data_IF_019439206159
#
_entry.id   IF_019439206159
#
_cell.length_a   1.000
_cell.length_b   1.000
_cell.length_c   1.000
_cell.angle_alpha   90.00
_cell.angle_beta   90.00
_cell.angle_gamma   90.00
#
_symmetry.space_group_name_H-M   'P 1'
#
loop_
_entity.id
_entity.type
_entity.pdbx_description
1 polymer ?
#
# COMPACT_ATOMS: atom_id res chain seq x y z
N UNK A 1 -5.11 -1.48 -22.98
CA UNK A 1 -5.57 -0.61 -21.12
C UNK A 1 -4.75 -1.45 -20.23
N UNK A 2 -3.87 -1.54 -19.37
CA UNK A 2 -3.59 -2.07 -18.50
C UNK A 2 -4.19 -1.31 -17.43
N UNK A 3 -5.67 -1.71 -17.03
CA UNK A 3 -6.36 -1.36 -15.66
C UNK A 3 -5.92 -1.45 -14.20
N UNK A 4 -5.90 -0.82 -13.38
CA UNK A 4 -5.44 -1.17 -12.20
C UNK A 4 -7.18 -0.50 -11.77
N UNK A 5 -7.42 -1.73 -10.78
CA UNK A 5 -8.92 -1.96 -9.77
C UNK A 5 -8.54 -1.33 -8.62
N UNK A 6 -9.41 0.17 -8.36
CA UNK A 6 -9.33 0.61 -7.29
C UNK A 6 -10.48 0.74 -7.13
N UNK A 7 -10.81 0.06 -5.91
CA UNK A 7 -12.29 -0.07 -4.94
C UNK A 7 -12.00 -0.14 -3.28
N UNK A 8 -13.42 0.52 -2.51
CA UNK A 8 -13.10 -0.17 -1.47
C UNK A 8 -13.19 -1.28 -0.88
N UNK A 9 -12.74 -2.14 -0.05
CA UNK A 9 -12.73 -3.19 -0.18
C UNK A 9 -13.99 -4.07 0.31
N UNK A 10 -14.84 -2.84 0.97
CA UNK A 10 -16.33 -3.75 1.17
C UNK A 10 -17.07 -3.56 0.07
N UNK A 11 -16.70 -2.95 -1.57
CA UNK A 11 -17.12 -3.40 -2.10
C UNK A 11 -16.87 -4.70 -3.85
N UNK A 12 -15.68 -5.15 -2.80
CA UNK A 12 -14.64 -6.28 -3.62
C UNK A 12 -15.61 -7.43 -3.95
N UNK A 13 -16.60 -8.14 -3.17
CA UNK A 13 -17.48 -9.17 -3.16
C UNK A 13 -18.31 -8.49 -4.63
N UNK A 14 -18.89 -7.21 -4.86
CA UNK A 14 -20.12 -6.99 -5.65
C UNK A 14 -19.30 -6.66 -7.31
N UNK A 15 -17.85 -6.38 -7.00
CA UNK A 15 -16.90 -6.22 -8.77
C UNK A 15 -16.71 -7.70 -8.99
N UNK A 16 -16.41 -9.11 -7.91
CA UNK A 16 -16.18 -9.78 -8.61
C UNK A 16 -17.57 -11.16 -8.99
N UNK A 17 -18.19 -10.61 -8.41
CA UNK A 17 -19.81 -11.02 -9.01
C UNK A 17 -20.42 -10.28 -9.90
N UNK A 18 -20.27 -9.01 -10.06
CA UNK A 18 -20.64 -8.03 -11.57
C UNK A 18 -19.96 -8.76 -12.91
N UNK A 19 -20.47 -9.74 -13.53
CA UNK A 19 -20.33 -10.02 -14.93
C UNK A 19 -20.20 -8.72 -15.60
N UNK A 20 -20.70 -7.69 -15.59
CA UNK A 20 -20.56 -6.51 -16.71
C UNK A 20 -18.92 -6.08 -16.64
N UNK A 21 -18.31 -6.42 -15.94
CA UNK A 21 -16.79 -6.12 -16.11
C UNK A 21 -16.00 -7.31 -16.95
N UNK A 22 -15.97 -8.22 -18.14
CA UNK A 22 -16.20 -9.02 -18.38
C UNK A 22 -14.54 -9.43 -18.34
N UNK A 23 -13.51 -8.43 -18.50
CA UNK A 23 -12.26 -8.37 -18.64
C UNK A 23 -11.45 -8.50 -17.23
N UNK A 24 -12.38 -8.18 -16.30
CA UNK A 24 -11.68 -7.18 -14.97
C UNK A 24 -12.44 -8.32 -14.01
N UNK A 25 -13.17 -8.96 -14.28
CA UNK A 25 -14.04 -10.12 -13.39
C UNK A 25 -13.18 -11.82 -13.55
N UNK A 26 -12.77 -11.62 -14.88
CA UNK A 26 -12.50 -13.13 -15.31
C UNK A 26 -10.58 -13.14 -14.43
N UNK A 27 -10.15 -12.52 -14.64
CA UNK A 27 -8.87 -12.27 -13.94
C UNK A 27 -9.01 -12.61 -12.60
N UNK A 28 -10.32 -12.14 -11.94
CA UNK A 28 -10.26 -12.14 -10.41
C UNK A 28 -11.38 -13.41 -10.01
N UNK A 29 -11.59 -14.38 -10.99
CA UNK A 29 -12.22 -15.40 -10.86
C UNK A 29 -11.29 -16.35 -9.85
N UNK A 30 -12.22 -16.54 -8.66
CA UNK A 30 -11.54 -17.84 -8.02
C UNK A 30 -10.36 -17.36 -7.50
N UNK A 31 -10.13 -15.84 -7.49
CA UNK A 31 -9.00 -15.47 -6.60
C UNK A 31 -9.60 -15.57 -5.06
N UNK A 32 -10.96 -15.09 -4.76
CA UNK A 32 -11.45 -14.58 -3.57
C UNK A 32 -12.66 -15.61 -3.35
N UNK A 33 -12.65 -15.68 -2.12
CA UNK A 33 -14.04 -16.44 -1.38
C UNK A 33 -14.33 -15.75 -0.16
N UNK A 34 -15.82 -15.19 0.11
CA UNK A 34 -16.07 -14.25 1.01
C UNK A 34 -17.20 -14.97 1.42
N UNK A 35 -17.21 -15.03 3.13
CA UNK A 35 -18.34 -15.11 4.25
C UNK A 35 -19.15 -14.44 3.81
N UNK A 36 -20.47 -15.05 4.56
CA UNK A 36 -21.73 -14.46 4.52
C UNK A 36 -21.88 -12.84 5.87
N UNK A 37 -20.90 -12.83 6.55
CA UNK A 37 -20.42 -12.18 7.20
C UNK A 37 -19.30 -11.41 7.72
N UNK A 38 -19.33 -10.10 7.71
CA UNK A 38 -18.07 -9.38 7.60
C UNK A 38 -17.46 -9.35 9.16
N UNK A 39 -16.45 -10.10 9.19
CA UNK A 39 -15.63 -10.15 10.44
C UNK A 39 -13.96 -10.31 10.29
N UNK A 40 -13.18 -10.49 11.31
CA UNK A 40 -11.83 -10.51 10.25
C UNK A 40 -11.35 -11.56 9.67
N UNK A 41 -10.56 -11.82 8.39
CA UNK A 41 -10.45 -12.72 7.55
C UNK A 41 -11.56 -13.02 6.69
N UNK A 42 -12.75 -11.79 6.32
CA UNK A 42 -13.70 -12.56 6.00
C UNK A 42 -14.30 -12.63 4.03
N UNK A 43 -12.79 -12.43 3.80
CA UNK A 43 -12.37 -12.10 2.26
C UNK A 43 -10.75 -13.32 2.36
N UNK A 44 -11.29 -14.53 2.08
CA UNK A 44 -10.07 -15.64 1.97
C UNK A 44 -9.83 -15.74 0.32
N UNK A 45 -8.39 -15.90 0.28
CA UNK A 45 -7.92 -15.51 -0.93
C UNK A 45 -6.81 -16.76 -1.09
N UNK A 46 -6.74 -17.38 -2.67
CA UNK A 46 -5.73 -18.28 -2.85
C UNK A 46 -4.26 -17.56 -3.40
N UNK A 47 -3.28 -18.29 -2.72
CA UNK A 47 -2.42 -17.36 -2.78
C UNK A 47 -1.81 -17.91 -4.03
N UNK A 48 -2.31 -19.19 -4.61
CA UNK A 48 -1.78 -19.48 -5.81
C UNK A 48 -2.30 -18.59 -7.61
N UNK A 49 -3.09 -18.05 -6.97
CA UNK A 49 -4.01 -17.30 -7.98
C UNK A 49 -3.63 -15.81 -7.94
N UNK A 50 -3.38 -15.27 -6.78
CA UNK A 50 -3.25 -13.65 -6.25
C UNK A 50 -2.27 -13.77 -5.61
N UNK A 51 -1.59 -12.44 -5.47
CA UNK A 51 -0.81 -12.45 -4.45
C UNK A 51 -1.10 -10.84 -3.82
N UNK A 52 -1.27 -11.08 -2.31
CA UNK A 52 -1.39 -9.95 -1.57
C UNK A 52 -0.04 -9.23 -1.05
N UNK A 53 -0.09 -8.11 -1.21
CA UNK A 53 1.72 -7.72 -0.78
C UNK A 53 1.17 -6.40 0.41
N UNK A 54 0.06 -6.39 0.86
CA UNK A 54 -0.66 -5.83 1.66
C UNK A 54 -1.92 -6.08 2.31
N UNK A 55 -1.73 -6.98 3.87
CA UNK A 55 -3.32 -7.43 4.49
C UNK A 55 -3.36 -6.32 5.47
N UNK A 56 -4.94 -6.22 5.28
CA UNK A 56 -5.46 -5.72 6.24
C UNK A 56 -6.35 -6.84 7.51
N UNK A 57 -6.99 -6.73 8.28
CA UNK A 57 -7.70 -7.52 8.87
C UNK A 57 -9.09 -8.40 8.46
N UNK A 58 -9.31 -8.09 7.36
CA UNK A 58 -10.18 -8.45 6.34
C UNK A 58 -9.90 -9.76 5.22
N UNK A 59 -8.67 -9.75 4.89
CA UNK A 59 -8.01 -10.78 3.89
C UNK A 59 -7.18 -11.93 4.79
N UNK A 60 -7.54 -13.06 4.27
CA UNK A 60 -6.74 -14.25 5.09
C UNK A 60 -6.66 -15.41 3.96
N UNK A 61 -5.49 -15.41 3.87
CA UNK A 61 -4.81 -16.77 3.13
C UNK A 61 -5.74 -18.33 3.22
N UNK A 62 -6.04 -18.52 1.86
CA UNK A 62 -6.63 -19.96 2.12
C UNK A 62 -5.33 -21.53 1.98
N UNK A 63 -4.39 -20.89 1.61
CA UNK A 63 -2.96 -21.78 2.30
C UNK A 63 -1.95 -21.50 2.13
N UNK A 64 -0.78 -21.88 1.78
CA UNK A 64 0.66 -21.28 2.13
C UNK A 64 0.99 -20.18 1.50
N UNK A 65 1.01 -19.26 1.96
CA UNK A 65 1.75 -17.99 0.98
C UNK A 65 3.13 -17.95 0.98
N UNK A 66 3.69 -17.84 -0.50
CA UNK A 66 4.92 -17.61 -0.88
C UNK A 66 6.07 -17.09 0.13
N UNK A 67 7.09 -17.92 0.83
CA UNK A 67 7.71 -17.64 1.86
C UNK A 67 8.26 -16.51 1.09
N UNK A 68 8.55 -15.83 0.24
CA UNK A 68 9.24 -14.60 -0.03
C UNK A 68 8.45 -12.99 -0.19
N UNK A 69 7.12 -13.40 0.31
CA UNK A 69 6.11 -12.58 0.46
C UNK A 69 5.62 -12.44 2.17
N UNK A 70 5.58 -10.59 3.05
CA UNK A 70 5.45 -10.54 4.02
C UNK A 70 4.28 -8.96 3.77
N UNK A 71 3.66 -10.02 3.46
CA UNK A 71 1.99 -8.61 3.49
C UNK A 71 1.95 -8.26 4.80
N UNK A 72 2.25 -8.18 6.01
CA UNK A 72 2.16 -7.53 7.04
C UNK A 72 3.09 -5.94 7.38
N UNK A 73 4.24 -6.53 6.68
CA UNK A 73 5.32 -6.26 6.58
C UNK A 73 5.47 -4.83 5.26
N UNK A 74 4.75 -5.69 4.60
CA UNK A 74 4.30 -4.79 2.55
C UNK A 74 5.49 -5.12 1.90
N UNK A 75 6.34 -6.35 2.08
CA UNK A 75 7.56 -6.47 1.79
C UNK A 75 7.94 -7.81 0.70
N UNK A 76 8.94 -7.98 0.18
CA UNK A 76 9.08 -8.98 -0.62
C UNK A 76 10.63 -9.24 -0.10
N UNK A 77 10.97 -10.24 -0.21
CA UNK A 77 12.48 -10.99 0.22
C UNK A 77 12.79 -11.49 -1.16
N UNK A 78 13.88 -10.75 -1.79
CA UNK A 78 14.66 -11.28 -2.56
C UNK A 78 16.26 -11.29 -2.85
N UNK A 79 16.69 -12.84 -1.94
CA UNK A 79 18.18 -12.65 -1.30
C UNK A 79 18.99 -13.61 -2.72
N UNK A 80 18.26 -14.22 -3.40
CA UNK A 80 18.84 -14.92 -4.18
C UNK A 80 18.40 -15.44 -5.73
N UNK A 81 18.96 -15.94 -6.76
CA UNK A 81 18.35 -16.09 -8.32
C UNK A 81 16.87 -16.90 -8.38
N UNK A 82 17.16 -17.72 -7.45
CA UNK A 82 15.45 -18.77 -7.33
C UNK A 82 14.91 -17.62 -6.76
N UNK A 83 15.13 -16.74 -5.87
CA UNK A 83 13.84 -15.90 -4.96
C UNK A 83 13.74 -14.91 -5.77
N UNK A 84 14.80 -14.53 -6.99
CA UNK A 84 14.05 -13.43 -8.07
C UNK A 84 13.11 -13.98 -9.53
N UNK A 85 13.35 -15.71 -9.21
CA UNK A 85 12.71 -16.23 -10.12
C UNK A 85 11.15 -16.35 -9.75
N UNK A 86 11.47 -16.57 -8.28
CA UNK A 86 9.74 -16.54 -7.54
C UNK A 86 9.04 -15.04 -7.47
N UNK A 87 10.05 -13.89 -8.00
CA UNK A 87 9.60 -12.55 -7.63
C UNK A 87 8.65 -12.49 -9.19
N UNK A 88 9.72 -13.04 -10.21
CA UNK A 88 8.86 -12.83 -11.38
C UNK A 88 7.53 -13.56 -11.65
N UNK A 89 7.38 -15.04 -11.07
CA UNK A 89 6.14 -15.34 -10.76
C UNK A 89 5.28 -15.11 -10.76
N UNK A 90 5.53 -14.28 -9.18
CA UNK A 90 4.22 -13.34 -7.85
C UNK A 90 3.85 -12.01 -9.01
N UNK A 91 4.85 -11.66 -9.48
CA UNK A 91 4.69 -10.40 -10.51
C UNK A 91 3.65 -11.16 -11.83
N UNK A 92 3.68 -11.87 -12.49
CA UNK A 92 3.14 -12.74 -13.23
C UNK A 92 1.20 -12.74 -12.61
N UNK A 93 1.35 -12.87 -11.60
CA UNK A 93 0.04 -13.12 -11.23
C UNK A 93 -0.91 -11.91 -10.66
N UNK A 94 -2.19 -11.51 -10.89
CA UNK A 94 -2.56 -10.18 -10.16
C UNK A 94 -2.18 -9.84 -8.93
N UNK A 95 -1.82 -8.84 -8.32
CA UNK A 95 -1.42 -8.28 -7.18
C UNK A 95 -1.91 -7.02 -6.20
N UNK A 96 -2.62 -7.92 -5.39
CA UNK A 96 -3.53 -6.91 -4.61
C UNK A 96 -2.50 -6.13 -3.33
N UNK A 97 -3.01 -4.82 -3.46
CA UNK A 97 -2.56 -3.91 -1.75
C UNK A 97 -3.47 -3.29 -1.16
N UNK A 98 -3.82 -3.38 -0.09
CA UNK A 98 -4.58 -2.17 0.29
C UNK A 98 -4.04 -0.98 0.73
N UNK A 99 -4.54 -0.12 0.32
CA UNK A 99 -4.24 1.23 0.73
C UNK A 99 -5.27 1.96 1.88
N UNK A 100 -4.48 2.96 2.36
CA UNK A 100 -5.63 3.51 3.64
C UNK A 100 -5.97 4.66 3.25
N UNK A 101 -6.64 5.27 2.96
CA UNK A 101 -7.78 6.60 2.78
C UNK A 101 -8.21 7.14 4.13
N UNK A 102 -7.46 7.79 5.04
CA UNK A 102 -7.49 8.45 5.88
C UNK A 102 -8.59 10.01 5.96
N UNK A 103 -9.59 10.28 6.25
CA UNK A 103 -10.28 11.39 6.36
C UNK A 103 -10.47 11.83 7.79
N UNK A 104 -9.73 13.16 8.01
CA UNK A 104 -9.56 13.84 9.35
C UNK A 104 -10.68 14.64 9.10
N UNK A 105 -11.44 14.83 10.52
CA UNK A 105 -12.39 16.18 10.51
C UNK A 105 -11.80 16.81 11.39
N UNK A 106 -11.05 17.97 11.46
CA UNK A 106 -10.65 18.86 11.99
C UNK A 106 -11.61 19.80 12.76
N UNK A 107 -11.72 19.32 13.78
CA UNK A 107 -13.24 20.18 14.81
C UNK A 107 -14.70 19.34 14.49
N UNK A 108 -14.62 18.83 14.80
CA UNK A 108 -16.31 18.09 15.09
C UNK A 108 -16.27 18.92 16.89
N UNK A 109 -15.65 19.38 17.08
CA UNK A 109 -15.67 20.03 18.51
C UNK A 109 -15.96 21.44 18.56
N UNK A 110 -15.31 22.09 17.30
CA UNK A 110 -15.56 23.56 17.31
C UNK A 110 -17.18 24.00 16.62
N UNK A 111 -17.45 22.72 15.22
CA UNK A 111 -18.15 22.69 14.74
C UNK A 111 -19.79 22.37 15.40
N UNK A 112 -19.82 21.77 16.64
CA UNK A 112 -20.20 21.87 17.35
C UNK A 112 -20.71 22.34 18.69
N UNK A 113 -20.84 23.46 19.04
CA UNK A 113 -20.40 24.55 20.42
C UNK A 113 -21.54 24.36 20.87
N UNK A 114 -22.56 23.97 20.80
CA UNK A 114 -23.96 23.36 21.21
C UNK A 114 -23.99 21.60 21.57
N UNK A 115 -23.09 21.04 22.18
CA UNK A 115 -23.28 19.67 22.50
C UNK A 115 -24.24 18.86 22.89
N UNK A 116 -25.07 20.39 23.71
CA UNK A 116 -26.67 19.76 24.86
C UNK A 116 -27.71 19.59 24.07
N UNK A 117 -27.54 20.35 22.29
CA UNK A 117 -28.62 19.96 22.02
C UNK A 117 -28.62 18.92 20.70
N UNK A 118 -27.76 18.17 20.53
CA UNK A 118 -27.40 17.12 19.50
C UNK A 118 -27.76 15.78 20.29
N UNK A 119 -28.93 15.21 19.37
CA UNK A 119 -29.34 13.90 19.34
C UNK A 119 -27.90 13.22 19.88
N UNK A 120 -28.38 12.10 20.43
CA UNK A 120 -27.25 10.82 21.21
C UNK A 120 -26.41 10.29 19.94
N UNK A 121 -26.72 10.04 18.91
CA UNK A 121 -25.80 9.77 17.85
C UNK A 121 -24.60 10.71 17.57
N UNK A 122 -25.23 11.60 17.66
CA UNK A 122 -24.72 13.00 16.85
C UNK A 122 -23.34 13.26 17.40
N UNK A 123 -23.96 13.74 18.75
CA UNK A 123 -22.57 13.57 20.10
C UNK A 123 -21.23 12.32 20.22
N UNK A 124 -22.15 11.29 19.75
CA UNK A 124 -21.02 10.21 19.74
C UNK A 124 -20.08 10.27 18.12
N UNK A 125 -20.48 10.88 17.41
CA UNK A 125 -19.60 11.12 15.70
C UNK A 125 -19.10 13.10 16.15
N UNK A 126 -19.61 13.73 17.07
CA UNK A 126 -18.52 14.90 17.44
C UNK A 126 -17.48 14.20 18.01
N UNK A 127 -17.18 12.87 18.67
CA UNK A 127 -15.89 12.99 19.28
C UNK A 127 -14.94 12.11 18.04
N UNK A 128 -15.48 11.89 17.10
CA UNK A 128 -14.45 11.58 16.17
C UNK A 128 -13.68 12.04 15.00
N UNK A 129 -12.32 11.80 15.45
CA UNK A 129 -11.69 13.16 15.02
C UNK A 129 -11.05 12.79 13.16
N UNK A 130 -11.78 11.78 12.76
CA UNK A 130 -11.88 11.42 11.43
C UNK A 130 -11.95 9.68 10.92
N UNK A 131 -11.97 9.54 10.05
CA UNK A 131 -11.87 8.34 9.75
C UNK A 131 -11.02 7.09 8.81
N UNK A 132 -10.62 6.06 9.19
CA UNK A 132 -10.27 4.93 7.82
C UNK A 132 -11.39 4.50 6.91
N UNK A 133 -10.63 4.54 5.74
CA UNK A 133 -11.54 4.01 4.45
C UNK A 133 -10.52 2.69 3.56
N UNK A 134 -10.35 1.97 3.79
CA UNK A 134 -9.68 1.22 2.91
C UNK A 134 -9.75 0.51 1.56
N UNK A 135 -8.76 0.67 0.47
CA UNK A 135 -9.17 0.35 -0.29
C UNK A 135 -8.07 -1.12 -1.11
N UNK A 136 -9.07 -1.17 -1.94
CA UNK A 136 -8.24 -2.80 -2.54
C UNK A 136 -7.56 -2.03 -3.95
N UNK A 137 -6.26 -2.03 -4.46
CA UNK A 137 -5.72 -1.77 -5.64
C UNK A 137 -5.00 -2.81 -6.06
N UNK A 138 -5.82 -3.37 -7.03
CA UNK A 138 -5.56 -4.43 -7.91
C UNK A 138 -4.81 -3.70 -9.08
N UNK A 139 -3.52 -4.53 -9.46
CA UNK A 139 -2.81 -4.75 -10.23
C UNK A 139 -3.35 -5.98 -11.34
N UNK A 140 -3.62 -6.30 -12.49
CA UNK A 140 -3.59 -7.24 -13.45
C UNK A 140 -2.08 -7.75 -13.52
N UNK A 141 -2.19 -9.60 -13.93
CA UNK A 141 -1.23 -9.92 -14.22
C UNK A 141 0.10 -9.23 -15.16
N UNK A 142 1.17 -9.29 -14.90
CA UNK A 142 2.40 -8.51 -15.75
C UNK A 142 2.02 -6.98 -15.62
N UNK A 143 1.75 -6.47 -14.96
CA UNK A 143 1.19 -4.84 -15.13
C UNK A 143 2.31 -4.50 -14.50
N UNK A 144 2.12 -5.06 -12.86
CA UNK A 144 3.07 -4.25 -11.90
C UNK A 144 4.30 -4.66 -12.58
N UNK A 145 4.68 -5.80 -12.90
CA UNK A 145 6.10 -6.32 -13.36
C UNK A 145 6.65 -5.20 -14.53
N UNK A 146 6.22 -5.49 -15.50
CA UNK A 146 6.11 -4.12 -16.86
C UNK A 146 6.48 -2.60 -16.22
N UNK A 147 5.29 -2.01 -14.81
CA UNK A 147 6.29 -0.80 -14.38
C UNK A 147 7.56 -0.66 -13.40
N UNK A 148 7.87 -2.20 -13.23
CA UNK A 148 8.83 -1.81 -12.16
C UNK A 148 10.29 -2.67 -12.82
N UNK A 149 10.16 -2.59 -14.37
CA UNK A 149 10.84 -3.71 -14.99
C UNK A 149 12.40 -3.20 -14.96
N UNK A 150 12.38 -1.95 -15.03
CA UNK A 150 13.82 -1.07 -15.04
C UNK A 150 14.55 -1.62 -13.41
N UNK A 151 13.73 -1.74 -12.34
CA UNK A 151 14.29 -2.00 -11.17
C UNK A 151 14.19 -3.61 -10.93
N UNK A 152 13.74 -4.69 -11.92
CA UNK A 152 13.71 -5.72 -11.66
C UNK A 152 15.41 -5.99 -12.42
N UNK A 153 15.89 -5.94 -13.48
CA UNK A 153 16.89 -5.46 -13.98
C UNK A 153 17.99 -5.43 -12.97
N UNK A 154 18.30 -4.05 -12.26
CA UNK A 154 18.91 -3.94 -11.67
C UNK A 154 18.85 -4.42 -10.30
N UNK A 155 17.93 -5.14 -9.92
CA UNK A 155 17.91 -6.13 -8.83
C UNK A 155 18.16 -7.32 -9.17
N UNK A 156 18.48 -7.91 -10.24
CA UNK A 156 19.23 -9.06 -10.38
C UNK A 156 20.97 -8.74 -10.74
N UNK A 157 21.17 -7.56 -10.97
CA UNK A 157 22.73 -7.09 -11.20
C UNK A 157 22.93 -7.14 -9.76
N UNK A 158 22.58 -6.52 -8.82
CA UNK A 158 22.68 -6.32 -7.52
C UNK A 158 22.60 -7.87 -6.84
N UNK A 159 21.92 -8.61 -7.11
CA UNK A 159 22.08 -9.89 -6.65
C UNK A 159 23.27 -10.82 -6.85
N UNK A 160 23.69 -10.71 -8.25
CA UNK A 160 25.03 -10.96 -8.96
C UNK A 160 26.44 -10.37 -7.95
N UNK A 161 26.05 -9.35 -7.84
CA UNK A 161 27.48 -8.58 -7.35
C UNK A 161 27.25 -8.62 -5.72
N UNK A 162 26.47 -9.38 -5.30
CA UNK A 162 26.03 -9.56 -3.55
C UNK A 162 26.26 -8.71 -3.07
N UNK A 163 25.38 -7.28 -3.60
CA UNK A 163 25.15 -6.01 -2.91
C UNK A 163 23.85 -6.12 -2.19
N UNK A 164 23.64 -5.36 -1.11
CA UNK A 164 22.57 -5.43 -0.23
C UNK A 164 22.04 -3.93 -1.11
N UNK A 165 20.65 -4.22 -0.82
CA UNK A 165 19.52 -3.36 -1.63
C UNK A 165 17.93 -3.13 -0.68
N UNK A 166 17.65 -2.34 -1.05
CA UNK A 166 16.25 -1.93 -0.57
C UNK A 166 15.08 -0.76 -1.56
N UNK A 167 14.44 -1.36 -2.52
CA UNK A 167 13.31 -0.58 -2.89
C UNK A 167 11.95 -0.34 -2.60
N UNK A 168 11.74 0.79 -2.42
CA UNK A 168 10.40 1.24 -2.02
C UNK A 168 9.87 1.89 -3.36
N UNK A 169 9.00 0.81 -3.52
CA UNK A 169 7.66 1.07 -4.40
C UNK A 169 6.08 1.84 -3.85
N UNK A 170 6.02 2.66 -4.20
CA UNK A 170 5.27 3.93 -3.77
C UNK A 170 4.04 4.04 -5.18
N UNK A 171 3.07 3.60 -4.70
CA UNK A 171 1.56 4.10 -5.42
C UNK A 171 0.92 5.57 -5.20
N UNK A 172 1.40 5.90 -3.91
CA UNK A 172 0.99 7.14 -3.28
C UNK A 172 0.13 8.17 -4.58
N UNK A 173 0.99 8.62 -5.29
CA UNK A 173 0.73 9.35 -6.91
C UNK A 173 -0.42 8.69 -7.31
N UNK A 174 -0.04 7.50 -7.88
CA UNK A 174 -1.46 6.76 -8.65
C UNK A 174 -2.61 7.31 -7.72
N UNK A 175 -2.37 6.85 -6.19
CA UNK A 175 -3.73 7.26 -5.28
C UNK A 175 -4.14 8.05 -5.29
N UNK A 176 -3.66 9.42 -5.66
CA UNK A 176 -4.03 11.02 -5.20
C UNK A 176 -4.96 11.32 -6.67
N UNK A 177 -3.63 10.89 -7.86
CA UNK A 177 -4.79 11.17 -9.34
C UNK A 177 -6.04 10.38 -9.41
N UNK A 178 -6.51 9.55 -8.43
CA UNK A 178 -7.29 8.70 -8.77
C UNK A 178 -8.68 9.06 -7.67
N UNK A 179 -8.36 10.38 -6.66
CA UNK A 179 -8.83 10.87 -5.63
C UNK A 179 -10.20 11.66 -6.47
N UNK A 180 -11.29 11.86 -6.48
CA UNK A 180 -12.14 12.60 -7.19
C UNK A 180 -11.38 14.23 -6.83
N UNK A 181 -11.77 15.30 -8.62
CA UNK A 181 -10.78 16.31 -8.37
C UNK A 181 -11.98 17.40 -6.85
N UNK A 182 -13.11 17.11 -6.52
CA UNK A 182 -14.12 17.74 -5.53
C UNK A 182 -13.44 17.33 -4.21
N UNK A 183 -12.75 16.20 -3.90
CA UNK A 183 -11.88 15.84 -3.07
C UNK A 183 -10.47 16.08 -2.77
N UNK A 184 -10.01 16.58 -3.93
CA UNK A 184 -8.65 17.08 -4.11
C UNK A 184 -8.40 18.77 -3.96
N UNK A 185 -9.67 19.62 -3.71
CA UNK A 185 -9.50 20.81 -4.09
C UNK A 185 -8.21 21.09 -2.45
N UNK A 186 -8.11 22.37 -2.43
CA UNK A 186 -6.92 22.90 -2.08
C UNK A 186 -7.01 22.41 0.06
N UNK A 187 -8.09 23.23 0.32
CA UNK A 187 -9.15 22.73 1.53
C UNK A 187 -9.20 21.32 2.10
N UNK A 188 -9.40 20.80 0.98
CA UNK A 188 -9.74 19.05 1.38
C UNK A 188 -8.51 18.19 1.51
N UNK A 189 -7.35 18.54 0.90
CA UNK A 189 -6.22 18.04 1.16
C UNK A 189 -5.17 17.67 2.43
N UNK A 190 -5.62 18.77 3.62
CA UNK A 190 -5.62 18.93 4.84
C UNK A 190 -6.02 17.75 5.53
N UNK A 191 -7.25 17.53 4.95
CA UNK A 191 -8.14 16.61 6.25
C UNK A 191 -8.38 14.97 5.09
N UNK A 192 -7.65 14.81 3.93
CA UNK A 192 -7.44 13.79 3.20
C UNK A 192 -5.71 13.05 3.01
N UNK A 193 -5.44 11.72 3.23
CA UNK A 193 -4.19 11.77 3.69
C UNK A 193 -4.19 10.09 3.37
N UNK A 194 -3.35 9.42 1.87
CA UNK A 194 -3.09 8.36 1.95
C UNK A 194 -1.74 7.69 2.73
N UNK A 195 -2.60 6.44 3.69
CA UNK A 195 -1.59 5.63 3.95
C UNK A 195 -1.40 4.20 3.57
N UNK A 196 -0.05 3.47 4.06
CA UNK A 196 -0.23 1.86 3.18
C UNK A 196 -0.04 1.83 1.74
N UNK A 197 0.33 2.73 1.18
CA UNK A 197 0.68 3.11 -0.63
C UNK A 197 1.95 2.77 -0.95
N UNK A 198 2.55 1.95 -0.29
CA UNK A 198 3.92 1.23 -0.67
C UNK A 198 4.54 0.19 -0.30
N UNK A 199 5.08 -0.70 -0.78
CA UNK A 199 5.87 -2.28 -0.57
C UNK A 199 7.09 -1.87 -0.89
N UNK A 200 7.86 -2.92 -0.01
CA UNK A 200 9.63 -2.80 -0.37
C UNK A 200 9.99 -4.47 -1.36
N UNK A 201 10.75 -4.23 -2.27
CA UNK A 201 11.87 -5.01 -2.41
C UNK A 201 13.03 -4.63 -1.89
N UNK A 202 13.29 -6.34 -1.14
CA UNK A 202 14.57 -6.26 -0.45
C UNK A 202 15.72 -7.46 -0.40
N UNK A 203 16.68 -7.76 -0.43
CA UNK A 203 17.56 -8.87 0.07
C UNK A 203 18.03 -8.66 1.58
N UNK A 204 17.82 -6.91 1.61
CA UNK A 204 18.11 -7.08 3.35
C UNK A 204 17.10 -6.43 4.56
N UNK A 205 16.97 -5.48 5.10
CA UNK A 205 15.56 -4.97 5.67
C UNK A 205 14.91 -3.53 5.52
N UNK A 206 13.85 -3.63 5.58
CA UNK A 206 12.90 -2.47 5.47
C UNK A 206 13.64 -1.47 6.26
N UNK A 207 13.95 0.35 5.85
CA UNK A 207 14.25 0.84 6.35
C UNK A 207 13.19 1.36 8.37
N UNK A 208 14.10 1.07 9.18
CA UNK A 208 13.10 1.39 10.64
C UNK A 208 12.55 2.91 9.88
N UNK A 209 11.34 3.09 9.92
CA UNK A 209 10.61 4.52 10.17
C UNK A 209 11.24 5.22 11.06
N UNK A 210 10.74 5.26 12.40
CA UNK A 210 11.49 6.32 13.52
C UNK A 210 12.57 6.64 13.29
N UNK A 211 13.99 5.87 12.63
CA UNK A 211 15.32 6.24 12.34
C UNK A 211 16.02 6.81 11.48
N UNK A 212 15.04 6.81 10.19
CA UNK A 212 15.62 7.27 8.84
C UNK A 212 14.61 8.54 8.75
N UNK A 213 13.17 8.74 9.28
CA UNK A 213 12.34 9.86 8.82
C UNK A 213 12.11 10.48 9.58
N UNK A 214 12.03 10.34 10.94
CA UNK A 214 11.31 11.63 11.75
C UNK A 214 12.44 12.49 11.50
N UNK A 215 12.09 13.60 11.63
CA UNK A 215 12.93 15.16 11.11
C UNK A 215 12.24 15.85 11.99
N UNK A 216 11.86 16.08 13.58
CA UNK A 216 11.15 16.90 13.94
C UNK A 216 12.14 17.92 14.96
N UNK A 217 12.74 19.23 14.99
CA UNK A 217 13.51 19.73 16.13
C UNK A 217 12.91 19.52 17.30
N UNK A 218 11.48 19.46 17.92
CA UNK A 218 11.56 18.44 19.02
C UNK A 218 11.79 17.45 19.53
N UNK A 219 11.75 16.42 18.30
CA UNK A 219 12.18 15.05 18.80
C UNK A 219 14.13 15.03 18.88
N UNK A 220 14.45 15.90 18.29
CA UNK A 220 16.08 15.60 18.02
C UNK A 220 16.33 16.44 19.33
N UNK A 221 15.70 17.43 20.18
CA UNK A 221 15.96 18.14 21.43
C UNK A 221 15.52 17.46 22.56
N UNK A 222 14.66 16.92 22.43
CA UNK A 222 14.48 15.97 23.86
C UNK A 222 15.03 14.54 23.62
N UNK A 223 15.71 14.09 22.69
CA UNK A 223 15.77 12.58 22.53
C UNK A 223 17.48 12.25 22.05
N UNK A 224 18.18 14.11 22.14
CA UNK A 224 19.28 14.43 21.62
C UNK A 224 21.04 12.77 21.36
N UNK A 225 20.41 12.43 22.88
CA UNK A 225 21.20 10.82 22.76
C UNK A 225 20.88 10.11 22.14
N UNK A 226 20.00 9.59 21.85
CA UNK A 226 19.08 8.50 21.19
C UNK A 226 19.34 8.78 19.35
N UNK A 227 19.04 10.10 19.10
CA UNK A 227 19.56 10.54 18.51
C UNK A 227 20.71 10.59 17.09
N UNK A 228 21.87 10.83 18.22
CA UNK A 228 23.38 10.71 18.34
C UNK A 228 24.25 9.37 17.92
N UNK A 229 23.52 8.65 18.87
CA UNK A 229 24.14 7.11 18.88
C UNK A 229 23.12 5.73 18.63
N UNK A 230 22.19 6.30 18.00
CA UNK A 230 21.49 5.21 17.23
C UNK A 230 20.93 5.65 16.13
N UNK A 231 20.79 6.91 16.03
CA UNK A 231 19.80 6.88 14.13
C UNK A 231 20.85 7.29 13.42
N UNK A 232 21.74 8.17 14.22
CA UNK A 232 22.89 8.60 13.21
C UNK A 232 23.93 7.79 13.00
N UNK A 233 24.31 6.70 13.83
CA UNK A 233 24.97 5.26 13.49
C UNK A 233 24.06 4.61 12.20
N UNK A 234 22.85 4.17 12.64
CA UNK A 234 22.08 3.47 11.71
C UNK A 234 21.87 4.17 10.28
N UNK A 235 21.79 5.49 10.40
CA UNK A 235 21.66 6.22 9.20
C UNK A 235 23.00 5.66 7.83
N UNK A 236 23.97 5.86 8.73
CA UNK A 236 25.21 5.82 7.97
C UNK A 236 25.67 4.82 7.76
N UNK A 237 25.40 3.52 8.87
CA UNK A 237 25.88 2.28 8.58
C UNK A 237 24.64 1.43 6.81
N UNK A 238 23.84 2.19 7.19
CA UNK A 238 22.49 1.60 6.17
C UNK A 238 22.76 1.96 4.70
N UNK A 239 23.58 3.49 4.55
CA UNK A 239 23.91 4.33 3.42
C UNK A 239 25.47 3.15 3.23
N UNK A 240 26.00 3.11 3.92
CA UNK A 240 27.11 2.28 3.45
C UNK A 240 26.55 1.10 3.08
N UNK A 241 26.20 0.10 3.71
CA UNK A 241 26.10 -1.37 3.75
C UNK A 241 24.55 -1.21 2.31
N UNK A 242 23.55 -0.62 1.97
CA UNK A 242 22.69 -0.46 1.44
C UNK A 242 22.11 0.35 0.45
N UNK A 243 21.88 -0.21 -0.98
CA UNK A 243 21.83 0.97 -1.62
C UNK A 243 20.25 1.15 -1.25
N UNK A 244 19.37 1.77 -0.73
CA UNK A 244 17.99 2.48 -0.64
C UNK A 244 17.71 3.35 -2.28
N UNK A 245 16.51 2.54 -2.73
CA UNK A 245 15.95 3.05 -4.00
C UNK A 245 14.83 3.34 -4.00
N UNK A 246 13.80 4.55 -4.44
CA UNK A 246 12.88 5.07 -4.58
C UNK A 246 11.78 4.79 -6.07
N UNK A 247 10.74 4.25 -6.29
CA UNK A 247 10.26 4.10 -7.33
C UNK A 247 8.77 4.52 -7.18
N UNK A 248 8.31 5.68 -8.06
CA UNK A 248 7.25 6.27 -7.62
C UNK A 248 6.54 5.17 -9.03
N UNK A 249 5.23 4.98 -8.79
CA UNK A 249 4.86 4.65 -9.96
C UNK A 249 3.06 5.61 -10.36
N UNK A 250 3.55 6.28 -11.40
CA UNK A 250 2.45 6.86 -11.96
C UNK A 250 1.23 6.32 -12.97
N UNK A 251 0.68 7.02 -13.61
CA UNK A 251 -0.56 6.36 -13.91
C UNK A 251 -0.26 6.79 -15.72
N UNK A 252 0.35 5.56 -16.25
CA UNK A 252 0.23 6.01 -17.65
C UNK A 252 -0.77 6.28 -18.34
N UNK A 253 -1.34 7.32 -18.00
CA UNK A 253 -2.79 7.94 -18.33
C UNK A 253 -2.04 8.52 -20.42
N UNK A 254 -2.04 7.29 -21.07
CA UNK A 254 -2.49 7.43 -22.35
C UNK A 254 -3.68 8.48 -22.32
N UNK A 255 -3.48 9.88 -22.13
CA UNK A 255 -4.45 10.97 -22.98
C UNK A 255 -5.07 10.50 -24.46
N UNK A 256 -5.85 9.86 -24.39
CA UNK A 256 -6.64 10.15 -25.30
C UNK A 256 -7.68 11.37 -25.53
N UNK A 257 -6.59 12.42 -25.72
CA UNK A 257 -7.47 13.66 -26.93
C UNK A 257 -7.73 12.92 -27.87
N UNK A 258 -9.14 13.34 -28.35
CA UNK A 258 -9.63 12.86 -29.53
C UNK A 258 -10.30 11.72 -29.90
N UNK A 259 -11.98 12.04 -29.52
CA UNK A 259 -12.33 12.77 -30.99
C UNK A 259 -13.63 13.23 -30.61
#
# INVERSE_FOLDING_TARGET
>A
MQAVIFIPITCLRRLVIKQNYVAESQMLQGCFDFDKEVKPGWIQYDPQKITVLSCNDSLRPMGTVNRNVDANKQMLSVKNEADFKDLSDILEKPVLLCATRRHQCPNAKILCSDLLSLEPAQRELSSMNGFDIDFAVIFPPGVLKNKIIKSLKNIRKKIAERKRFCIRVDIKHMMQELTPTELQDAESLEFVSWHNTSFWLTNHCKPHHSLMYVNGFLFWAVLFPLSLFVALPYRLTRRILCEDTHVRLENCAEVHCGS
#
